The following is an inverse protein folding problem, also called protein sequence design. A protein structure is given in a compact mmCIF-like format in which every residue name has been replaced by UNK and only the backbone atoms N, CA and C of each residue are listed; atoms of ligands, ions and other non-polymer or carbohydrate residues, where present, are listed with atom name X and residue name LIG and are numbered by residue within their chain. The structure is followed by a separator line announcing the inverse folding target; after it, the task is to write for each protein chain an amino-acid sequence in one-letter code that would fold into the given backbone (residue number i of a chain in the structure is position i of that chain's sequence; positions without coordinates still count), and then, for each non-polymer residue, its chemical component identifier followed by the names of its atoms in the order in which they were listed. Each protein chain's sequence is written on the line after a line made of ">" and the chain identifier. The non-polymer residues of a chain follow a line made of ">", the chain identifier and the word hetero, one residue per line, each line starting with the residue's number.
data_IF_199738986001
#
_entry.id   IF_199738986001
#
_cell.length_a   1.000
_cell.length_b   1.000
_cell.length_c   1.000
_cell.angle_alpha   90.00
_cell.angle_beta   90.00
_cell.angle_gamma   90.00
#
_symmetry.space_group_name_H-M   'P 1'
#
loop_
_entity.id
_entity.type
_entity.pdbx_description
1 polymer ?
#
# COMPACT_ATOMS: atom_id res chain seq x y z
N UNK A 1 -9.95 16.13 23.50
CA UNK A 1 -8.99 16.56 22.60
C UNK A 1 -8.23 15.59 21.97
N UNK A 2 -8.61 15.36 20.56
CA UNK A 2 -7.70 13.96 19.56
C UNK A 2 -6.61 14.00 19.73
N UNK A 3 -5.51 13.35 19.96
CA UNK A 3 -4.29 13.25 19.58
C UNK A 3 -3.46 13.43 18.45
N UNK A 4 -2.74 14.17 18.44
CA UNK A 4 -2.36 14.98 17.18
C UNK A 4 -1.75 13.32 16.03
N UNK A 5 -1.19 12.45 16.62
CA UNK A 5 -1.35 11.05 16.16
C UNK A 5 -2.43 10.50 15.13
N UNK A 6 -3.54 10.56 15.85
CA UNK A 6 -4.97 10.38 15.29
C UNK A 6 -5.42 11.09 14.40
N UNK A 7 -5.15 12.38 13.94
CA UNK A 7 -5.35 13.18 13.19
C UNK A 7 -4.42 12.95 11.75
N UNK A 8 -3.20 12.61 12.14
CA UNK A 8 -1.96 13.13 10.84
C UNK A 8 -2.54 11.21 10.52
N UNK A 9 -2.56 10.14 11.33
CA UNK A 9 -3.14 8.51 10.82
C UNK A 9 -4.30 9.31 10.00
N UNK A 10 -5.36 9.50 10.17
CA UNK A 10 -6.51 9.90 9.29
C UNK A 10 -6.57 10.66 7.90
N UNK A 11 -5.56 11.71 8.39
CA UNK A 11 -5.29 12.48 6.85
C UNK A 11 -4.70 11.77 6.15
N UNK A 12 -4.02 10.50 6.29
CA UNK A 12 -2.66 9.83 5.90
C UNK A 12 -3.25 8.82 4.68
N UNK A 13 -4.53 7.82 5.75
CA UNK A 13 -5.49 7.56 5.18
C UNK A 13 -6.51 8.09 3.88
N UNK A 14 -6.41 9.34 4.30
CA UNK A 14 -7.44 10.04 2.99
C UNK A 14 -6.68 10.12 1.30
N UNK A 15 -5.24 10.66 1.61
CA UNK A 15 -4.24 10.65 1.00
C UNK A 15 -4.02 9.19 0.35
N UNK A 16 -4.28 8.24 1.06
CA UNK A 16 -4.26 6.65 0.35
C UNK A 16 -5.29 6.24 -0.14
N UNK A 17 -6.73 6.54 0.22
CA UNK A 17 -7.99 6.55 -0.75
C UNK A 17 -7.61 7.40 -1.66
N UNK A 18 -7.62 8.08 -1.83
CA UNK A 18 -6.99 9.32 -2.63
C UNK A 18 -6.66 8.51 -4.00
N UNK A 19 -5.30 8.19 -3.58
CA UNK A 19 -4.11 7.68 -4.78
C UNK A 19 -4.49 6.51 -5.22
N UNK A 20 -5.06 5.76 -4.35
CA UNK A 20 -6.24 4.04 -4.92
C UNK A 20 -7.09 4.25 -5.70
N UNK A 21 -7.65 5.36 -5.32
CA UNK A 21 -8.82 5.74 -6.44
C UNK A 21 -8.46 6.21 -7.98
N UNK A 22 -6.92 6.98 -7.91
CA UNK A 22 -6.43 7.47 -8.92
C UNK A 22 -5.75 6.28 -9.60
N UNK A 23 -5.28 5.06 -8.94
CA UNK A 23 -4.81 3.96 -9.98
C UNK A 23 -5.84 3.11 -10.32
N UNK A 24 -7.02 2.84 -9.58
CA UNK A 24 -8.35 2.16 -9.89
C UNK A 24 -8.41 2.92 -11.05
N UNK A 25 -9.00 4.06 -11.52
CA UNK A 25 -9.35 4.91 -12.76
C UNK A 25 -8.24 4.66 -13.78
N UNK A 26 -6.89 4.15 -13.76
CA UNK A 26 -5.97 3.65 -14.40
C UNK A 26 -6.07 2.02 -15.22
N UNK A 27 -6.94 1.57 -14.31
CA UNK A 27 -6.87 0.16 -14.52
C UNK A 27 -6.14 -0.70 -14.08
N UNK A 28 -5.59 -0.38 -12.82
CA UNK A 28 -5.23 -1.29 -12.11
C UNK A 28 -5.59 -1.72 -10.97
N UNK A 29 -5.37 -2.95 -10.45
CA UNK A 29 -6.42 -3.55 -9.66
C UNK A 29 -5.67 -4.90 -8.90
N UNK A 30 -6.83 -5.80 -8.18
CA UNK A 30 -6.36 -7.03 -8.33
C UNK A 30 -5.12 -7.43 -7.13
N UNK A 31 -4.72 -6.82 -6.36
CA UNK A 31 -4.10 -6.83 -5.61
C UNK A 31 -4.49 -7.85 -4.55
N UNK A 32 -6.09 -7.72 -3.70
CA UNK A 32 -6.76 -8.62 -3.17
C UNK A 32 -7.16 -10.13 -3.41
N UNK A 33 -6.77 -10.20 -4.78
CA UNK A 33 -6.79 -11.82 -4.97
C UNK A 33 -5.22 -12.12 -5.14
N UNK A 34 -5.01 -13.44 -4.21
CA UNK A 34 -3.69 -13.71 -4.19
C UNK A 34 -3.49 -14.43 -5.36
N UNK A 35 -4.20 -15.26 -6.45
CA UNK A 35 -3.99 -15.60 -7.79
C UNK A 35 -2.96 -14.83 -9.05
N UNK A 36 -4.22 -13.82 -8.18
CA UNK A 36 -3.56 -12.44 -9.24
C UNK A 36 -2.39 -11.91 -9.11
N UNK A 37 -2.03 -11.74 -7.70
CA UNK A 37 -0.79 -10.76 -7.54
C UNK A 37 -0.10 -11.78 -5.66
N UNK A 38 0.59 -12.20 -6.14
CA UNK A 38 1.40 -13.05 -5.04
C UNK A 38 2.19 -11.70 -3.65
N UNK A 39 1.77 -12.31 -2.82
CA UNK A 39 3.05 -11.22 -1.67
C UNK A 39 4.25 -11.04 -1.96
N UNK A 40 4.81 -12.25 -2.79
CA UNK A 40 6.58 -11.89 -3.07
C UNK A 40 6.34 -10.89 -4.81
N UNK A 41 5.05 -10.60 -5.12
CA UNK A 41 5.14 -9.45 -5.90
C UNK A 41 4.65 -7.84 -5.30
N UNK A 42 3.74 -8.07 -4.33
CA UNK A 42 3.87 -6.90 -3.18
C UNK A 42 4.98 -6.47 -2.83
N UNK A 43 6.05 -7.15 -2.18
CA UNK A 43 7.36 -7.03 -1.36
C UNK A 43 7.84 -6.59 -2.44
N UNK A 44 8.37 -7.18 -3.81
CA UNK A 44 8.56 -6.71 -4.68
C UNK A 44 8.52 -4.93 -5.10
N UNK A 45 7.05 -4.45 -5.46
CA UNK A 45 6.63 -3.34 -5.75
C UNK A 45 6.74 -2.44 -4.94
N UNK A 46 6.76 -2.73 -3.51
CA UNK A 46 6.82 -2.21 -1.95
C UNK A 46 8.10 -1.74 -2.29
N UNK A 47 9.41 -2.48 -2.26
CA UNK A 47 10.87 -2.06 -2.34
C UNK A 47 10.81 -1.07 -3.38
N UNK A 48 10.61 -1.27 -4.32
CA UNK A 48 10.49 -0.61 -5.67
C UNK A 48 10.38 1.03 -5.62
N UNK A 49 8.80 1.22 -4.53
CA UNK A 49 8.39 2.53 -4.22
C UNK A 49 9.14 2.90 -3.00
N UNK A 50 9.71 2.22 -2.10
CA UNK A 50 10.66 2.94 -1.56
C UNK A 50 11.43 3.40 -2.16
N UNK A 51 12.22 2.77 -3.06
CA UNK A 51 13.57 3.47 -3.67
C UNK A 51 13.00 4.81 -4.94
N UNK A 52 11.79 4.94 -4.68
CA UNK A 52 11.28 5.90 -5.66
C UNK A 52 11.02 7.42 -4.77
N UNK A 53 10.68 6.79 -3.13
CA UNK A 53 10.72 7.72 -1.98
C UNK A 53 8.87 8.33 -2.01
N UNK A 54 8.22 7.68 -2.55
CA UNK A 54 6.80 8.43 -2.61
C UNK A 54 6.18 7.38 -1.17
N UNK A 55 5.97 8.15 0.06
CA UNK A 55 5.47 7.03 1.35
C UNK A 55 3.93 6.61 1.21
N UNK A 56 3.08 7.74 0.40
CA UNK A 56 2.05 6.82 0.21
C UNK A 56 1.81 5.83 -0.47
N UNK A 57 2.56 5.66 -1.48
CA UNK A 57 2.28 4.06 -2.37
C UNK A 57 3.31 2.64 -1.42
N UNK A 58 3.93 3.63 -0.96
CA UNK A 58 4.62 2.65 1.00
C UNK A 58 3.50 2.02 1.18
N UNK A 59 3.22 2.70 1.80
CA UNK A 59 2.00 2.20 2.69
C UNK A 59 0.71 1.85 1.95
N UNK A 60 0.38 1.67 1.14
CA UNK A 60 -0.55 1.30 0.05
C UNK A 60 -0.43 -0.36 0.48
N UNK A 61 1.12 -0.34 -0.23
CA UNK A 61 1.51 -2.14 -0.34
C UNK A 61 1.85 -2.24 1.17
N UNK A 62 2.36 -1.85 1.97
CA UNK A 62 2.05 -2.18 2.93
C UNK A 62 0.43 -2.86 4.00
N UNK A 63 -0.27 -1.77 3.75
CA UNK A 63 -1.65 -1.99 4.32
C UNK A 63 -2.29 -3.34 3.10
N UNK A 64 -2.10 -3.37 2.01
CA UNK A 64 -1.98 -4.93 0.92
C UNK A 64 -1.49 -5.79 1.81
N UNK A 65 -0.63 -6.06 1.59
CA UNK A 65 -0.05 -7.47 2.66
C UNK A 65 -0.28 -7.09 4.09
N UNK A 66 -0.81 -6.33 5.27
CA UNK A 66 -1.34 -6.41 6.15
C UNK A 66 -2.70 -6.64 5.94
N UNK A 67 -3.79 -6.80 4.96
CA UNK A 67 -5.31 -6.66 4.82
C UNK A 67 -5.01 -8.62 4.41
N UNK A 68 -3.80 -8.79 3.72
CA UNK A 68 -4.23 -10.30 3.42
C UNK A 68 -3.65 -11.09 4.33
N UNK A 69 -2.97 -10.62 5.44
CA UNK A 69 -1.95 -11.28 6.32
C UNK A 69 -0.90 -11.75 6.35
N UNK A 70 -0.16 -11.34 5.18
CA UNK A 70 0.65 -11.21 4.77
C UNK A 70 2.16 -10.80 5.22
N UNK A 71 3.46 -11.13 5.23
CA UNK A 71 4.48 -10.24 5.73
C UNK A 71 5.13 -9.75 4.10
N UNK A 72 6.02 -8.87 4.28
CA UNK A 72 7.25 -8.18 3.57
C UNK A 72 8.34 -9.47 3.41
N UNK A 73 7.94 -10.16 2.50
CA UNK A 73 9.28 -11.13 2.88
C UNK A 73 10.48 -10.68 1.90
N UNK A 74 11.78 -11.17 2.06
CA UNK A 74 13.04 -10.64 2.09
C UNK A 74 13.11 -10.91 0.10
N UNK A 75 14.55 -9.67 -0.23
CA UNK A 75 14.84 -9.84 -1.47
C UNK A 75 15.13 -11.20 -1.68
N UNK A 76 15.19 -11.95 -2.59
CA UNK A 76 16.25 -12.74 -3.46
C UNK A 76 17.21 -12.53 -4.52
#
# INVERSE_FOLDING_TARGET
>A
MEHADDIAVDQFAAAMREKMKRSREKGRGGWADKTLCSEKSLSQMLREHVEKGDPVDVANFCMMLHHRGEKIVAAE
#
